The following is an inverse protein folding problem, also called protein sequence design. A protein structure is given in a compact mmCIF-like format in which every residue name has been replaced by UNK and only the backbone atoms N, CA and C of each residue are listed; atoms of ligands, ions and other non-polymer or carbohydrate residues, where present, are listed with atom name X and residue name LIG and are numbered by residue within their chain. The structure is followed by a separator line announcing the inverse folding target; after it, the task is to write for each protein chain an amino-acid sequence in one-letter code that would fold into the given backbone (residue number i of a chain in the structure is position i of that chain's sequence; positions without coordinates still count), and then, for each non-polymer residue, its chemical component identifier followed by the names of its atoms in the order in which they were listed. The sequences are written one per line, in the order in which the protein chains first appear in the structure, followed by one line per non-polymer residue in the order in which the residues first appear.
data_IF_236446827340
#
_entry.id   IF_236446827340
#
_cell.length_a   1.000
_cell.length_b   1.000
_cell.length_c   1.000
_cell.angle_alpha   90.00
_cell.angle_beta   90.00
_cell.angle_gamma   90.00
#
_symmetry.space_group_name_H-M   'P 1'
#
loop_
_entity.id
_entity.type
_entity.pdbx_description
1 polymer ?
#
# COMPACT_ATOMS: atom_id res chain seq x y z
N UNK A 1 14.57 0.74 4.84
CA UNK A 1 13.68 0.10 3.97
C UNK A 1 13.22 -0.79 5.43
N UNK A 2 13.92 -1.88 5.86
CA UNK A 2 13.26 -2.68 7.35
C UNK A 2 12.45 -2.08 7.83
N UNK A 3 12.73 -0.81 8.36
CA UNK A 3 11.46 -0.13 9.63
C UNK A 3 10.29 0.30 8.21
N UNK A 4 10.64 0.81 7.32
CA UNK A 4 9.43 1.07 6.29
C UNK A 4 8.43 -0.23 6.10
N UNK A 5 9.09 -1.36 6.24
CA UNK A 5 8.02 -2.78 5.96
C UNK A 5 7.43 -3.00 7.14
N UNK A 6 8.12 -2.73 8.55
CA UNK A 6 7.78 -2.94 9.33
C UNK A 6 6.61 -2.13 9.97
N UNK A 7 6.65 -0.51 9.79
CA UNK A 7 5.86 0.21 9.70
C UNK A 7 4.39 -0.45 9.14
N UNK A 8 4.50 -0.60 7.78
CA UNK A 8 3.02 -0.74 7.03
C UNK A 8 2.70 -1.83 7.10
N UNK A 9 3.51 -3.28 7.72
CA UNK A 9 2.72 -4.38 8.33
C UNK A 9 2.35 -4.44 9.87
N UNK A 10 3.01 -3.23 10.53
CA UNK A 10 1.95 -3.30 11.62
C UNK A 10 0.65 -2.43 11.86
N UNK A 11 0.71 -1.03 10.27
CA UNK A 11 -0.32 -0.47 10.01
C UNK A 11 -1.38 -1.32 9.48
N UNK A 12 -1.04 -2.02 8.54
CA UNK A 12 -2.01 -3.14 8.18
C UNK A 12 -2.71 -3.74 9.34
N UNK A 13 -2.01 -4.71 10.66
CA UNK A 13 -2.57 -5.03 11.25
C UNK A 13 -3.67 -4.97 12.45
N UNK A 14 -2.99 -3.08 12.47
CA UNK A 14 -3.91 -2.48 13.34
C UNK A 14 -5.21 -2.13 12.29
N UNK A 15 -5.35 -2.02 11.73
CA UNK A 15 -6.28 -1.38 10.34
C UNK A 15 -7.16 -2.93 10.49
N UNK A 16 -6.77 -3.80 9.92
CA UNK A 16 -7.67 -5.35 9.52
C UNK A 16 -7.99 -6.13 10.77
N UNK A 17 -7.17 -5.81 11.70
CA UNK A 17 -7.62 -7.01 13.00
C UNK A 17 -8.40 -5.92 14.28
N UNK A 18 -8.27 -4.65 14.11
CA UNK A 18 -9.02 -4.01 15.03
C UNK A 18 -10.62 -3.33 14.61
N UNK A 19 -10.65 -3.41 13.37
CA UNK A 19 -11.79 -2.79 12.66
C UNK A 19 -11.89 -0.81 13.13
N UNK A 20 -10.57 -1.20 13.80
CA UNK A 20 -10.51 0.96 14.00
C UNK A 20 -10.24 2.05 12.49
N UNK A 21 -11.27 2.11 11.74
CA UNK A 21 -11.59 2.39 10.57
C UNK A 21 -10.14 3.80 10.66
N UNK A 22 -8.89 3.54 10.99
CA UNK A 22 -7.88 4.83 10.66
C UNK A 22 -7.92 4.75 9.34
N UNK A 23 -9.07 4.57 8.35
CA UNK A 23 -8.88 4.59 7.16
C UNK A 23 -9.13 6.06 6.56
N UNK A 24 -9.75 7.03 7.31
CA UNK A 24 -9.62 8.50 6.83
C UNK A 24 -8.45 9.17 6.82
N UNK A 25 -7.79 9.36 5.84
CA UNK A 25 -6.47 9.75 6.37
C UNK A 25 -5.42 9.11 6.62
N UNK A 26 -5.60 7.30 5.90
CA UNK A 26 -4.58 6.38 6.04
C UNK A 26 -3.16 6.58 4.89
N UNK A 27 -3.80 7.34 4.46
CA UNK A 27 -2.94 7.42 3.04
C UNK A 27 -1.81 8.27 3.51
N UNK A 28 -2.16 9.81 4.22
CA UNK A 28 -1.49 10.60 4.76
C UNK A 28 -0.60 10.09 5.36
N UNK A 29 -1.37 9.33 6.59
CA UNK A 29 -0.53 8.91 7.66
C UNK A 29 0.46 8.28 7.13
N UNK A 30 0.92 7.33 6.56
CA UNK A 30 1.83 6.33 6.02
C UNK A 30 2.97 6.85 5.27
N UNK A 31 2.31 7.96 4.30
CA UNK A 31 3.30 8.73 3.54
C UNK A 31 4.15 9.58 4.89
N UNK A 32 3.28 10.31 5.74
CA UNK A 32 4.11 10.92 7.12
C UNK A 32 5.26 10.47 7.51
N UNK A 33 4.67 8.75 8.06
CA UNK A 33 5.48 8.45 8.91
C UNK A 33 7.19 7.55 7.91
N UNK A 34 6.90 7.67 6.87
CA UNK A 34 7.68 6.74 5.71
C UNK A 34 8.71 8.28 5.37
N UNK A 35 8.22 9.31 5.06
CA UNK A 35 8.85 10.36 5.02
C UNK A 35 9.76 10.73 6.07
N UNK A 36 9.25 10.45 7.22
CA UNK A 36 9.75 10.67 8.33
C UNK A 36 11.13 9.40 8.66
N UNK A 37 11.04 8.51 8.15
CA UNK A 37 12.06 7.48 8.16
C UNK A 37 13.03 7.44 7.61
N UNK A 38 12.39 7.97 6.15
CA UNK A 38 13.04 7.83 4.99
C UNK A 38 14.31 9.65 5.12
N UNK A 39 13.83 10.33 6.02
CA UNK A 39 14.78 11.95 6.56
C UNK A 39 14.08 12.43 5.42
N UNK A 40 12.68 12.67 5.09
CA UNK A 40 12.61 13.31 4.02
C UNK A 40 10.39 13.45 4.24
N UNK A 41 10.42 14.14 5.34
CA UNK A 41 9.04 14.51 5.74
C UNK A 41 7.98 15.35 4.99
N UNK A 42 8.74 15.89 3.93
CA UNK A 42 8.44 17.04 2.86
C UNK A 42 7.48 15.84 1.32
N UNK A 43 8.43 14.87 1.08
CA UNK A 43 8.10 14.46 0.49
C UNK A 43 6.94 13.37 0.69
N UNK A 44 7.42 13.13 1.77
CA UNK A 44 6.00 11.71 2.54
C UNK A 44 4.96 12.61 2.20
N UNK A 45 4.81 13.89 2.66
CA UNK A 45 3.49 14.82 3.23
C UNK A 45 2.53 15.27 1.91
N UNK A 46 3.31 15.36 0.98
CA UNK A 46 3.13 15.73 -0.37
C UNK A 46 2.69 14.57 -1.00
N UNK A 47 3.37 13.72 -1.55
CA UNK A 47 3.16 12.02 -2.17
C UNK A 47 1.71 11.79 -1.40
N UNK A 48 1.96 11.59 0.16
CA UNK A 48 0.18 11.33 1.05
C UNK A 48 -0.51 11.68 0.95
N UNK A 49 -0.68 13.05 0.89
CA UNK A 49 -1.52 14.10 0.81
C UNK A 49 -2.26 13.76 -0.61
N UNK A 50 -1.40 14.22 -1.91
CA UNK A 50 -1.91 13.65 -3.28
C UNK A 50 -2.56 12.05 -3.61
N UNK A 51 -2.31 11.32 -3.08
CA UNK A 51 -2.62 9.85 -3.18
C UNK A 51 -4.14 9.84 -2.11
N UNK A 52 -3.93 10.13 -1.20
CA UNK A 52 -5.32 10.84 -0.29
C UNK A 52 -6.32 11.25 -0.92
N UNK A 53 -6.07 12.78 -1.79
CA UNK A 53 -7.23 12.96 -2.33
C UNK A 53 -7.58 12.47 -3.46
N UNK A 54 -6.75 11.21 -4.35
CA UNK A 54 -7.08 10.55 -5.34
C UNK A 54 -8.31 9.23 -5.00
N UNK A 55 -7.89 8.98 -3.89
CA UNK A 55 -8.54 8.25 -3.01
C UNK A 55 -9.76 8.94 -2.30
N UNK A 56 -10.44 9.76 -1.99
CA UNK A 56 -11.68 10.11 -1.57
C UNK A 56 -11.96 10.36 -2.90
N UNK A 57 -12.11 10.54 -3.84
CA UNK A 57 -12.71 10.21 -5.39
C UNK A 57 -13.06 8.67 -5.78
N UNK A 58 -12.48 7.90 -4.94
CA UNK A 58 -12.85 6.57 -5.54
C UNK A 58 -13.52 5.79 -4.66
N UNK A 59 -14.78 5.41 -4.65
CA UNK A 59 -15.33 4.48 -3.85
C UNK A 59 -16.21 3.53 -4.54
N UNK A 60 -15.60 1.98 -3.73
CA UNK A 60 -15.59 0.98 -3.52
C UNK A 60 -17.12 -0.08 -4.24
N UNK A 61 -17.87 0.92 -4.89
CA UNK A 61 -19.20 0.76 -5.01
C UNK A 61 -19.18 -0.74 -5.74
N UNK A 62 -19.80 -1.84 -5.42
CA UNK A 62 -20.30 -2.66 -5.94
C UNK A 62 -18.88 -3.96 -6.10
N UNK A 63 -18.05 -3.84 -5.69
CA UNK A 63 -17.16 -5.01 -5.72
C UNK A 63 -15.68 -4.10 -6.71
N UNK A 64 -16.05 -3.23 -7.08
CA UNK A 64 -15.26 -2.82 -8.05
C UNK A 64 -13.96 -2.57 -7.19
N UNK A 65 -12.50 -3.00 -7.84
CA UNK A 65 -11.54 -2.40 -7.09
C UNK A 65 -10.82 -1.22 -7.54
N UNK A 66 -10.05 -0.87 -6.30
CA UNK A 66 -9.55 0.82 -5.81
C UNK A 66 -7.89 0.29 -6.27
N UNK A 67 -7.11 0.92 -6.47
CA UNK A 67 -5.84 1.01 -6.65
C UNK A 67 -5.51 1.43 -4.87
N UNK A 68 -4.81 0.26 -4.44
CA UNK A 68 -4.15 0.46 -3.23
C UNK A 68 -3.30 1.46 -2.88
N UNK A 69 -3.90 2.60 -2.70
CA UNK A 69 -3.16 3.80 -2.23
C UNK A 69 -2.01 3.79 -0.85
N UNK A 70 -2.67 2.85 -0.10
CA UNK A 70 -1.56 2.69 1.02
C UNK A 70 -0.28 2.29 0.49
N UNK A 71 -0.41 1.47 -0.28
CA UNK A 71 0.56 0.15 -0.91
C UNK A 71 1.27 1.40 -1.29
N UNK A 72 0.96 1.94 -2.13
CA UNK A 72 1.59 3.10 -3.12
C UNK A 72 2.30 4.65 -3.10
N UNK A 73 1.35 4.95 -1.99
CA UNK A 73 2.35 6.12 -0.87
C UNK A 73 3.72 5.22 -0.42
N UNK A 74 3.45 4.30 0.32
CA UNK A 74 4.53 3.53 1.14
C UNK A 74 5.56 3.49 0.43
N UNK A 75 5.74 2.69 -0.56
CA UNK A 75 6.60 2.62 -2.06
C UNK A 75 7.10 3.92 -2.52
N UNK A 76 5.97 4.86 -2.81
CA UNK A 76 6.13 5.86 -3.84
C UNK A 76 6.97 6.88 -2.85
N UNK A 77 7.21 7.22 -1.62
CA UNK A 77 7.61 8.09 -0.33
C UNK A 77 9.23 6.98 -0.20
N UNK A 78 9.43 6.20 -0.22
CA UNK A 78 10.52 5.17 -0.38
C UNK A 78 11.41 5.51 -1.25
N UNK A 79 11.01 5.35 -2.55
CA UNK A 79 11.68 5.79 -4.15
C UNK A 79 11.87 7.35 -4.28
N UNK A 80 10.93 8.47 -3.81
CA UNK A 80 10.54 9.80 -3.98
C UNK A 80 12.02 10.31 -3.15
N UNK A 81 11.98 10.16 -1.74
CA UNK A 81 13.26 10.45 -1.27
C UNK A 81 14.65 10.31 -1.33
N UNK A 82 14.78 9.08 -2.12
CA UNK A 82 15.99 8.21 -3.03
C UNK A 82 16.02 9.44 -4.49
N UNK A 83 15.38 9.69 -5.33
CA UNK A 83 14.70 9.71 -6.96
C UNK A 83 14.29 10.83 -7.01
N UNK A 84 14.09 11.84 -6.35
CA UNK A 84 13.13 12.70 -6.44
C UNK A 84 11.24 11.91 -6.39
N UNK A 85 10.22 13.69 -6.14
CA UNK A 85 9.39 13.15 -5.97
C UNK A 85 8.07 13.20 -6.96
N UNK A 86 8.54 13.15 -8.17
CA UNK A 86 7.77 12.72 -9.54
C UNK A 86 8.27 11.30 -10.05
N UNK A 87 9.49 10.81 -9.74
CA UNK A 87 9.75 9.40 -9.93
C UNK A 87 9.24 8.65 -8.45
N UNK A 88 8.71 9.35 -7.28
CA UNK A 88 8.11 8.61 -5.85
C UNK A 88 6.62 8.60 -6.76
N UNK A 89 6.68 9.38 -6.92
CA UNK A 89 4.73 9.50 -7.35
C UNK A 89 4.00 8.26 -8.65
N UNK A 90 5.31 8.60 -9.69
CA UNK A 90 4.93 7.34 -10.89
C UNK A 90 5.23 5.97 -10.06
N UNK A 91 6.43 5.78 -9.78
CA UNK A 91 5.93 4.13 -9.20
C UNK A 91 4.98 3.68 -8.06
N UNK A 92 5.44 4.81 -7.52
CA UNK A 92 3.82 4.66 -6.30
C UNK A 92 2.49 4.35 -6.87
N UNK A 93 2.06 5.15 -7.89
CA UNK A 93 0.70 4.85 -8.85
C UNK A 93 0.85 3.34 -9.57
N UNK A 94 1.88 3.11 -9.97
CA UNK A 94 1.87 1.66 -10.35
C UNK A 94 1.95 0.43 -9.26
N UNK A 95 2.45 0.57 -8.66
CA UNK A 95 2.66 -0.27 -7.26
C UNK A 95 1.11 -0.43 -7.06
N UNK A 96 0.28 0.65 -6.63
CA UNK A 96 -0.83 1.21 -6.03
C UNK A 96 -1.74 0.04 -7.17
N UNK A 97 -1.87 0.27 -8.37
CA UNK A 97 -2.56 -0.47 -9.24
C UNK A 97 -2.56 -2.26 -9.44
N UNK A 98 -0.71 -2.50 -9.34
CA UNK A 98 -0.75 -4.32 -9.20
C UNK A 98 -0.92 -4.56 -8.30
N UNK A 99 -0.84 -3.88 -6.55
CA UNK A 99 -0.68 -3.98 -5.30
C UNK A 99 -2.61 -4.50 -5.03
N UNK A 100 -3.59 -3.69 -6.35
CA UNK A 100 -5.13 -3.80 -5.54
C UNK A 100 -5.18 -5.16 -6.82
N UNK A 101 -4.46 -6.14 -7.63
CA UNK A 101 -4.79 -7.17 -8.00
C UNK A 101 -4.73 -8.06 -7.30
N UNK A 102 -3.61 -7.89 -6.53
CA UNK A 102 -3.18 -8.87 -5.10
C UNK A 102 -4.06 -8.69 -4.02
N UNK A 103 -4.34 -7.77 -4.02
CA UNK A 103 -6.27 -7.69 -2.96
C UNK A 103 -7.15 -8.05 -3.43
N UNK A 104 -7.24 -8.48 -4.72
CA UNK A 104 -8.35 -9.22 -4.92
C UNK A 104 -7.99 -10.65 -4.87
N UNK A 105 -6.99 -11.16 -5.01
CA UNK A 105 -6.54 -12.64 -4.82
C UNK A 105 -6.37 -12.71 -3.12
N UNK A 106 -6.23 -11.68 -2.23
CA UNK A 106 -6.28 -12.09 -1.04
C UNK A 106 -7.82 -12.11 -0.29
N UNK A 107 -8.63 -11.15 -0.83
CA UNK A 107 -9.99 -11.29 -0.98
C UNK A 107 -10.66 -12.99 -1.39
N UNK A 108 -10.31 -13.28 -2.37
CA UNK A 108 -10.84 -14.62 -3.13
C UNK A 108 -10.41 -15.89 -1.97
N UNK A 109 -8.93 -15.56 -1.47
CA UNK A 109 -8.44 -16.90 -0.50
C UNK A 109 -9.52 -16.44 0.86
N UNK A 110 -9.48 -15.38 1.40
CA UNK A 110 -10.56 -14.71 2.40
C UNK A 110 -11.92 -15.31 2.54
N UNK A 111 -12.24 -15.22 1.13
CA UNK A 111 -13.57 -15.81 1.22
C UNK A 111 -13.88 -17.48 1.22
N UNK A 112 -12.68 -18.04 1.06
CA UNK A 112 -12.30 -19.76 1.17
C UNK A 112 -12.54 -20.12 2.63
N UNK A 113 -11.99 -19.30 3.18
CA UNK A 113 -11.85 -19.37 4.90
C UNK A 113 -12.81 -19.04 6.05
N UNK A 114 -13.74 -18.27 5.51
CA UNK A 114 -15.44 -17.56 5.84
C UNK A 114 -16.21 -18.20 5.21
N UNK A 115 -16.13 -18.89 4.18
CA UNK A 115 -17.19 -20.39 3.97
C UNK A 115 -17.12 -21.31 4.72
N UNK A 116 -15.94 -21.82 5.17
CA UNK A 116 -15.60 -22.52 6.16
C UNK A 116 -16.01 -22.42 7.25
N UNK A 117 -15.76 -21.28 8.05
CA UNK A 117 -16.47 -20.76 8.96
C UNK A 117 -17.65 -20.89 9.19
N UNK A 118 -18.68 -20.39 8.11
CA UNK A 118 -20.03 -20.49 8.09
C UNK A 118 -20.40 -21.91 8.02
N UNK A 119 -19.80 -22.74 7.42
CA UNK A 119 -19.55 -23.92 7.64
C UNK A 119 -19.79 -24.76 8.67
N UNK A 120 -19.00 -24.27 9.80
CA UNK A 120 -18.26 -24.72 10.89
C UNK A 120 -19.68 -23.89 11.77
N UNK A 121 -20.00 -22.37 11.41
CA UNK A 121 -21.32 -22.52 12.61
C UNK A 121 -22.93 -23.37 12.15
N UNK A 122 -22.97 -23.47 11.19
CA UNK A 122 -24.16 -24.77 10.71
C UNK A 122 -23.97 -25.63 11.48
N UNK A 123 -22.77 -26.13 11.97
CA UNK A 123 -22.83 -27.61 12.63
C UNK A 123 -22.59 -26.95 14.06
N UNK A 124 -22.96 -25.73 14.48
CA UNK A 124 -22.85 -25.23 15.63
C UNK A 124 -21.88 -25.27 16.97
N UNK A 125 -20.49 -25.49 15.92
CA UNK A 125 -19.21 -25.57 16.26
C UNK A 125 -18.50 -23.92 16.43
N UNK A 126 -19.17 -23.12 17.36
CA UNK A 126 -18.81 -22.05 17.21
C UNK A 126 -16.91 -21.61 17.08
N UNK A 127 -16.03 -22.40 18.10
CA UNK A 127 -14.95 -22.92 18.37
C UNK A 127 -14.15 -23.20 17.02
N UNK A 128 -14.76 -23.92 16.11
CA UNK A 128 -14.41 -24.42 15.09
C UNK A 128 -14.28 -23.08 14.05
N UNK A 129 -15.44 -22.29 13.58
CA UNK A 129 -15.82 -21.37 13.25
C UNK A 129 -14.57 -20.28 13.66
N UNK A 130 -14.81 -19.72 14.84
CA UNK A 130 -13.66 -18.63 15.49
C UNK A 130 -11.80 -19.27 14.76
N UNK A 131 -11.60 -20.27 14.72
CA UNK A 131 -10.50 -20.91 14.51
C UNK A 131 -10.25 -20.54 12.51
N UNK A 132 -10.93 -20.63 11.77
CA UNK A 132 -11.23 -20.86 10.58
C UNK A 132 -11.15 -18.66 10.28
N UNK A 133 -11.77 -18.10 10.96
CA UNK A 133 -11.98 -16.82 10.72
C UNK A 133 -10.23 -16.26 11.10
N UNK A 134 -9.74 -16.63 12.48
CA UNK A 134 -7.98 -16.02 12.83
C UNK A 134 -7.37 -16.54 11.54
N UNK A 135 -7.60 -17.89 11.18
CA UNK A 135 -6.95 -18.54 9.80
C UNK A 135 -6.68 -17.84 8.67
N UNK A 136 -8.14 -17.05 8.10
CA UNK A 136 -8.39 -16.12 7.51
C UNK A 136 -7.61 -14.78 7.07
N UNK A 137 -6.91 -14.41 8.38
CA UNK A 137 -6.32 -13.46 8.43
C UNK A 137 -4.86 -13.36 7.98
N UNK A 138 -4.13 -14.27 7.95
CA UNK A 138 -2.42 -14.70 8.21
C UNK A 138 -2.47 -15.11 6.44
N UNK A 139 -3.27 -14.31 5.28
CA UNK A 139 -2.95 -14.70 4.17
C UNK A 139 -2.85 -13.72 3.66
N UNK A 140 -3.40 -12.56 4.18
CA UNK A 140 -3.91 -10.74 4.06
C UNK A 140 -2.53 -10.15 4.59
N UNK A 141 -2.21 -10.60 5.96
CA UNK A 141 -0.89 -10.10 6.53
C UNK A 141 0.29 -10.33 5.59
N UNK A 142 0.36 -11.48 5.45
CA UNK A 142 1.70 -12.27 4.23
C UNK A 142 1.46 -11.22 3.21
N UNK A 143 0.59 -10.86 2.51
CA UNK A 143 0.59 -10.30 1.18
C UNK A 143 1.31 -8.84 1.87
N UNK A 144 0.63 -8.32 2.63
CA UNK A 144 0.71 -7.00 3.20
C UNK A 144 2.27 -6.82 3.40
N UNK A 145 2.65 -7.52 4.41
CA UNK A 145 3.50 -7.76 4.35
C UNK A 145 5.16 -7.93 3.49
N UNK A 146 4.61 -8.73 2.77
CA UNK A 146 5.75 -9.63 1.51
C UNK A 146 5.91 -8.73 0.43
N UNK A 147 4.87 -7.99 -0.31
CA UNK A 147 4.83 -7.16 -1.19
C UNK A 147 6.00 -5.70 -1.46
N UNK A 148 5.55 -5.06 -0.31
CA UNK A 148 6.58 -4.17 0.19
C UNK A 148 8.13 -4.05 0.20
N UNK A 149 8.27 -5.48 0.43
CA UNK A 149 9.07 -6.05 1.06
C UNK A 149 9.86 -6.67 0.03
N UNK A 150 9.15 -7.36 -1.05
CA UNK A 150 9.87 -7.61 -2.24
C UNK A 150 10.26 -6.48 -3.36
N UNK A 151 9.27 -5.63 -3.86
CA UNK A 151 9.42 -4.15 -4.20
C UNK A 151 10.29 -3.45 -3.83
N UNK A 152 10.46 -3.24 -2.67
CA UNK A 152 11.90 -2.72 -2.17
C UNK A 152 13.18 -2.98 -2.09
N UNK A 153 13.27 -4.32 -1.48
CA UNK A 153 14.50 -5.18 -1.73
C UNK A 153 15.48 -5.76 -3.04
N UNK A 154 14.14 -5.91 -3.90
CA UNK A 154 14.44 -6.50 -5.08
C UNK A 154 14.42 -5.56 -6.28
N UNK A 155 13.85 -4.82 -6.59
CA UNK A 155 13.33 -4.16 -7.05
C UNK A 155 13.84 -2.43 -6.95
N UNK A 156 14.54 -2.26 -5.55
CA UNK A 156 14.50 -1.18 -5.29
C UNK A 156 15.90 -0.24 -6.02
N UNK A 157 16.95 -1.16 -5.74
CA UNK A 157 18.02 -0.09 -6.59
C UNK A 157 17.94 -0.26 -7.97
N UNK A 158 17.60 -1.41 -8.72
CA UNK A 158 17.69 -1.13 -10.20
C UNK A 158 16.48 -0.55 -10.78
N UNK A 159 15.35 -1.06 -10.30
CA UNK A 159 13.80 0.28 -10.57
C UNK A 159 14.43 1.65 -10.37
N UNK A 160 15.27 2.59 -9.61
CA UNK A 160 15.90 3.94 -9.41
C UNK A 160 16.86 3.89 -10.90
N UNK A 161 17.73 2.95 -10.80
CA UNK A 161 18.49 3.01 -11.83
C UNK A 161 17.97 3.24 -13.38
N UNK A 162 16.68 2.43 -13.41
CA UNK A 162 16.22 1.82 -14.75
C UNK A 162 15.37 3.23 -14.94
N UNK A 163 14.58 3.87 -13.92
CA UNK A 163 14.08 4.72 -14.21
C UNK A 163 14.81 6.38 -14.86
N UNK A 164 15.70 6.29 -13.57
CA UNK A 164 16.61 7.47 -13.87
C UNK A 164 17.71 7.12 -15.67
N UNK A 165 17.52 6.16 -16.37
CA UNK A 165 17.89 6.21 -17.34
C UNK A 165 16.94 6.57 -18.10
N UNK A 166 16.10 6.27 -18.22
CA UNK A 166 14.87 6.28 -18.60
C UNK A 166 13.83 7.82 -19.09
N UNK A 167 13.85 8.59 -18.04
CA UNK A 167 13.50 9.39 -17.79
C UNK A 167 14.74 10.75 -17.96
N UNK A 168 14.67 11.62 -18.82
CA UNK A 168 15.61 12.92 -19.18
C UNK A 168 16.25 13.42 -18.30
N UNK A 169 17.13 13.50 -17.78
CA UNK A 169 17.28 15.04 -16.83
C UNK A 169 16.66 16.39 -17.13
N UNK A 170 15.95 16.33 -18.10
CA UNK A 170 15.22 17.68 -18.55
C UNK A 170 13.72 18.16 -18.40
N UNK A 171 13.14 16.38 -17.91
CA UNK A 171 11.99 16.09 -17.82
C UNK A 171 11.41 17.01 -16.49
N UNK A 172 12.16 16.67 -15.05
CA UNK A 172 11.77 17.44 -14.13
C UNK A 172 11.29 18.99 -14.02
N UNK A 173 12.70 19.80 -15.11
CA UNK A 173 13.46 21.34 -15.04
C UNK A 173 11.69 22.13 -15.89
N UNK A 174 11.34 21.04 -16.75
CA UNK A 174 10.30 21.57 -17.54
C UNK A 174 9.11 21.78 -16.55
N UNK A 175 8.66 21.53 -15.45
CA UNK A 175 7.83 21.96 -14.76
C UNK A 175 7.75 22.93 -13.77
N UNK A 176 9.01 23.43 -13.32
CA UNK A 176 9.34 24.58 -12.46
C UNK A 176 9.72 25.51 -13.62
N UNK A 177 9.76 25.95 -14.40
CA UNK A 177 9.65 26.66 -15.74
C UNK A 177 7.62 27.29 -15.78
N UNK A 178 7.10 26.62 -15.65
CA UNK A 178 5.34 26.71 -15.86
C UNK A 178 5.08 27.80 -14.73
N UNK A 179 5.96 27.49 -13.63
CA UNK A 179 5.02 28.44 -12.34
C UNK A 179 5.48 29.59 -12.27
N UNK A 180 6.23 29.97 -12.88
CA UNK A 180 6.42 31.47 -13.08
C UNK A 180 5.86 32.27 -14.25
#
# INVERSE_FOLDING_TARGET
MVLVTLWFTFYNLLTSGTGLGLAAGGVVLNGLVVGAIMGDISTGFYLGGTYELMNIGLNPLGGSTVPNYNMGVVVGVAFGAVAGVETGMAVGIVVATLASTLDVLAKMVGSFFLHKAQDAVGKKNIKGAMNWIRLGFWPRILLDATIPLIILFAFGAPLVEAINSVIPAWLPVSYTHLTL
#
